data_IF_207459008701
#
_entry.id   IF_207459008701
#
_cell.length_a   1.000
_cell.length_b   1.000
_cell.length_c   1.000
_cell.angle_alpha   90.00
_cell.angle_beta   90.00
_cell.angle_gamma   90.00
#
_symmetry.space_group_name_H-M   'P 1'
#
loop_
_entity.id
_entity.type
_entity.pdbx_description
1 polymer ?
#
# COMPACT_ATOMS: atom_id res chain seq x y z
N UNK A 1 16.18 10.81 -4.73
CA UNK A 1 15.40 11.37 -3.93
C UNK A 1 15.26 11.95 -2.81
N UNK A 2 14.70 13.27 -2.54
CA UNK A 2 14.87 13.94 -1.70
C UNK A 2 14.00 13.13 -0.79
N UNK A 3 14.16 12.41 0.63
CA UNK A 3 13.75 11.58 1.55
C UNK A 3 13.03 12.23 2.23
N UNK A 4 11.36 12.21 1.96
CA UNK A 4 10.46 12.76 2.43
C UNK A 4 10.39 12.05 3.98
N UNK A 5 10.77 12.78 5.40
CA UNK A 5 10.80 12.50 6.59
C UNK A 5 9.37 12.14 6.66
N UNK A 6 7.85 12.85 6.17
CA UNK A 6 6.70 13.07 6.75
C UNK A 6 6.02 13.18 5.73
N UNK A 7 4.79 12.29 5.78
CA UNK A 7 3.39 12.22 5.29
C UNK A 7 2.40 12.20 5.75
N UNK A 8 1.48 13.41 5.47
CA UNK A 8 0.31 13.80 6.16
C UNK A 8 -0.86 13.15 5.28
N UNK A 9 -1.94 12.46 5.62
CA UNK A 9 -2.70 11.99 4.83
C UNK A 9 -4.30 13.11 4.93
N UNK A 10 -5.00 13.58 3.85
CA UNK A 10 -5.86 14.16 4.20
C UNK A 10 -6.87 13.35 2.96
N UNK A 11 -7.96 13.99 3.29
CA UNK A 11 -9.09 13.66 2.20
C UNK A 11 -8.96 13.65 0.85
N UNK A 12 -8.17 14.21 0.63
CA UNK A 12 -7.33 14.41 -0.79
C UNK A 12 -6.15 13.05 -1.19
N UNK A 13 -6.03 12.84 -2.04
CA UNK A 13 -4.81 11.40 -2.42
C UNK A 13 -3.46 12.15 -1.80
N UNK A 14 -2.69 10.74 -2.09
CA UNK A 14 -1.20 10.61 -2.10
C UNK A 14 -0.60 10.85 -3.31
N UNK A 15 0.93 11.08 -3.36
CA UNK A 15 1.15 10.57 -4.48
C UNK A 15 2.21 9.89 -4.62
N UNK A 16 2.70 8.76 -6.01
CA UNK A 16 3.56 7.86 -5.49
C UNK A 16 4.76 7.78 -5.18
N UNK A 17 5.35 9.31 -5.12
CA UNK A 17 6.53 9.01 -4.05
C UNK A 17 6.07 9.04 -2.49
N UNK A 18 5.07 9.09 -2.20
CA UNK A 18 4.64 9.49 -1.07
C UNK A 18 4.98 7.62 -0.31
N UNK A 19 4.16 6.97 -1.03
CA UNK A 19 3.89 5.60 -0.88
C UNK A 19 5.45 5.03 -0.88
N UNK A 20 6.22 5.40 -1.54
CA UNK A 20 8.00 4.77 -1.68
C UNK A 20 8.16 5.24 -0.10
N UNK A 21 8.05 6.81 -0.17
CA UNK A 21 8.36 6.93 1.37
C UNK A 21 8.45 6.37 2.22
N UNK A 22 7.13 6.54 2.79
CA UNK A 22 6.10 5.58 3.43
C UNK A 22 7.04 3.57 3.90
N UNK A 23 6.96 3.12 2.45
CA UNK A 23 7.13 2.10 2.11
C UNK A 23 8.74 1.80 1.94
N UNK A 24 9.37 2.47 1.80
CA UNK A 24 11.28 2.33 1.55
C UNK A 24 12.60 2.81 2.80
N UNK A 25 11.22 4.13 3.03
CA UNK A 25 12.42 5.35 3.86
C UNK A 25 11.37 5.31 5.05
N UNK A 26 10.67 4.97 5.87
CA UNK A 26 10.33 5.12 7.01
C UNK A 26 9.59 6.02 7.48
N UNK A 27 9.02 7.01 6.66
CA UNK A 27 8.50 8.23 6.36
C UNK A 27 7.65 8.58 7.21
N UNK A 28 7.68 9.31 8.63
CA UNK A 28 6.40 9.17 9.55
C UNK A 28 4.95 9.73 8.39
N UNK A 29 4.03 8.65 9.41
CA UNK A 29 2.84 9.19 8.97
C UNK A 29 1.65 10.06 9.92
N UNK A 30 0.99 11.08 9.57
CA UNK A 30 0.38 11.60 10.68
C UNK A 30 -1.42 11.99 9.93
N UNK A 31 -2.70 11.96 10.12
CA UNK A 31 -3.88 12.02 9.74
C UNK A 31 -4.03 13.35 9.82
N UNK A 32 -4.73 14.36 9.03
CA UNK A 32 -4.93 15.67 9.27
C UNK A 32 -6.22 15.61 9.90
N UNK A 33 -6.31 17.26 10.58
CA UNK A 33 -7.75 17.49 10.42
C UNK A 33 -8.78 17.79 10.33
N UNK A 34 -8.96 17.06 8.54
CA UNK A 34 -9.74 17.55 7.94
C UNK A 34 -9.91 15.89 7.48
N UNK A 35 -9.31 15.17 7.49
CA UNK A 35 -9.61 13.68 6.78
C UNK A 35 -10.17 12.87 8.61
N UNK A 36 -9.88 13.88 9.65
CA UNK A 36 -10.58 13.16 11.04
C UNK A 36 -11.56 13.65 11.01
N UNK A 37 -12.14 14.59 10.44
CA UNK A 37 -13.74 15.59 10.25
C UNK A 37 -14.36 14.65 9.55
N UNK A 38 -13.88 14.37 8.13
CA UNK A 38 -14.56 13.41 7.14
C UNK A 38 -14.54 11.63 7.54
N UNK A 39 -13.67 11.41 8.10
CA UNK A 39 -14.02 10.08 8.66
C UNK A 39 -15.15 10.40 9.98
N UNK A 40 -15.07 10.89 10.73
CA UNK A 40 -16.04 10.91 11.76
C UNK A 40 -17.56 11.04 11.15
N UNK A 41 -17.49 11.98 10.43
CA UNK A 41 -19.25 11.89 9.54
C UNK A 41 -19.45 10.84 8.82
N UNK A 42 -18.11 10.32 8.24
CA UNK A 42 -18.89 8.93 7.27
C UNK A 42 -19.13 7.93 8.27
N UNK A 43 -18.39 8.20 10.03
CA UNK A 43 -18.50 6.80 10.71
C UNK A 43 -20.27 7.06 11.25
N UNK A 44 -20.73 8.67 11.68
CA UNK A 44 -22.18 8.60 11.90
C UNK A 44 -23.16 8.15 11.27
N UNK A 45 -22.98 8.18 9.91
CA UNK A 45 -24.07 7.21 8.82
C UNK A 45 -24.23 5.78 9.07
N UNK A 46 -22.94 5.25 9.40
CA UNK A 46 -22.82 3.76 9.82
C UNK A 46 -23.36 3.44 10.99
N UNK A 47 -23.52 4.22 12.11
CA UNK A 47 -23.89 4.05 13.70
C UNK A 47 -25.67 4.35 13.02
N UNK A 48 -25.84 5.32 12.60
CA UNK A 48 -27.10 5.21 11.92
C UNK A 48 -27.91 4.09 11.28
N UNK A 49 -26.77 3.72 10.40
CA UNK A 49 -27.28 2.47 9.41
C UNK A 49 -27.72 0.87 10.79
N UNK A 50 -26.50 0.88 10.98
CA UNK A 50 -26.74 0.09 12.30
C UNK A 50 -27.64 0.16 13.29
N UNK A 51 -28.09 0.93 13.90
CA UNK A 51 -29.12 1.44 14.75
C UNK A 51 -30.69 1.28 14.18
N UNK A 52 -30.81 1.53 12.50
CA UNK A 52 -32.20 1.52 11.69
C UNK A 52 -32.10 0.15 11.62
N UNK A 53 -33.23 0.02 10.90
CA UNK A 53 -33.89 -1.73 10.69
C UNK A 53 -34.02 -1.77 9.05
N UNK A 54 -33.20 -0.63 8.50
CA UNK A 54 -32.53 -1.73 7.21
C UNK A 54 -31.42 -2.09 6.98
N UNK A 55 -31.74 -2.94 6.35
CA UNK A 55 -30.88 -4.23 6.06
C UNK A 55 -29.43 -3.57 5.65
N UNK A 56 -28.35 -3.42 5.61
CA UNK A 56 -27.16 -2.95 4.72
C UNK A 56 -25.80 -3.65 4.94
N UNK A 57 -25.33 -3.99 3.72
CA UNK A 57 -24.63 -5.27 3.71
C UNK A 57 -23.24 -5.23 4.33
N UNK A 58 -22.42 -5.84 5.34
CA UNK A 58 -21.43 -5.72 5.65
C UNK A 58 -21.58 -4.81 7.22
N UNK A 59 -22.45 -4.90 7.54
CA UNK A 59 -23.28 -3.67 8.72
C UNK A 59 -24.12 -4.86 9.26
N UNK A 60 -25.72 -5.05 8.74
CA UNK A 60 -26.74 -5.88 9.06
C UNK A 60 -27.06 -6.72 8.82
N UNK A 61 -26.22 -7.64 7.65
CA UNK A 61 -26.11 -8.91 6.89
C UNK A 61 -24.47 -9.35 6.63
N UNK A 62 -24.51 -10.58 6.44
CA UNK A 62 -23.53 -11.68 5.90
C UNK A 62 -22.63 -11.30 5.04
N UNK A 63 -21.19 -11.67 4.41
CA UNK A 63 -20.64 -11.75 3.41
C UNK A 63 -20.93 -12.37 2.37
N UNK A 64 -20.46 -11.79 0.93
CA UNK A 64 -20.54 -12.84 0.08
C UNK A 64 -21.75 -13.87 0.01
N UNK A 65 -21.38 -15.29 -0.44
CA UNK A 65 -22.69 -16.18 -0.02
C UNK A 65 -23.47 -16.18 1.19
N UNK A 66 -23.57 -15.35 2.54
CA UNK A 66 -24.34 -15.15 2.90
C UNK A 66 -24.65 -13.68 3.12
N UNK A 67 -24.50 -12.57 2.13
CA UNK A 67 -24.84 -11.36 2.20
C UNK A 67 -26.55 -11.57 2.13
N UNK A 68 -27.35 -12.12 2.05
CA UNK A 68 -28.86 -12.25 2.52
C UNK A 68 -29.32 -12.32 4.02
N UNK A 69 -28.39 -13.15 4.38
CA UNK A 69 -28.67 -13.78 5.88
C UNK A 69 -28.87 -12.54 7.15
N UNK A 70 -29.86 -12.03 7.65
CA UNK A 70 -29.79 -11.01 9.03
C UNK A 70 -29.03 -11.43 10.11
N UNK A 71 -28.24 -10.17 10.27
CA UNK A 71 -27.45 -10.24 11.86
C UNK A 71 -27.56 -9.66 12.85
N UNK A 72 -28.05 -10.26 14.11
CA UNK A 72 -28.25 -9.57 15.31
C UNK A 72 -27.16 -8.92 15.72
N UNK A 73 -27.89 -7.84 16.60
CA UNK A 73 -26.88 -6.51 16.85
C UNK A 73 -26.08 -6.89 17.55
N UNK A 74 -26.48 -8.41 18.64
CA UNK A 74 -24.91 -9.12 19.39
C UNK A 74 -23.66 -9.78 18.59
N UNK A 75 -24.04 -10.08 17.90
CA UNK A 75 -23.66 -11.10 16.60
C UNK A 75 -22.64 -10.03 16.00
N UNK A 76 -22.88 -9.02 15.57
CA UNK A 76 -22.06 -8.09 14.78
C UNK A 76 -20.85 -7.93 15.10
N UNK A 77 -19.76 -7.89 15.93
CA UNK A 77 -18.76 -7.24 16.25
C UNK A 77 -17.97 -8.69 16.34
N UNK A 78 -18.96 -10.16 16.36
CA UNK A 78 -18.03 -11.05 16.47
C UNK A 78 -17.98 -11.72 15.07
N UNK A 79 -18.89 -11.20 14.20
CA UNK A 79 -18.90 -11.62 13.01
C UNK A 79 -17.67 -10.83 12.08
N UNK A 80 -17.11 -9.54 12.70
CA UNK A 80 -16.78 -8.24 11.80
C UNK A 80 -14.86 -9.48 12.34
N UNK A 81 -14.85 -9.71 13.11
CA UNK A 81 -13.47 -10.52 14.02
C UNK A 81 -13.65 -12.01 13.05
N UNK A 82 -14.57 -12.76 12.75
CA UNK A 82 -14.78 -13.96 12.31
C UNK A 82 -14.39 -13.76 10.54
N UNK A 83 -14.84 -12.41 9.90
CA UNK A 83 -14.48 -12.35 8.95
C UNK A 83 -13.15 -11.97 8.50
N UNK A 84 -12.26 -11.37 9.31
CA UNK A 84 -10.82 -11.31 9.02
C UNK A 84 -9.86 -12.77 9.60
N UNK A 85 -10.84 -13.73 10.38
CA UNK A 85 -9.79 -14.58 10.77
C UNK A 85 -9.90 -15.65 9.58
N UNK A 86 -11.16 -16.01 9.25
CA UNK A 86 -11.56 -16.48 8.06
C UNK A 86 -10.91 -16.70 6.66
N UNK A 87 -10.59 -15.08 6.71
CA UNK A 87 -10.01 -14.84 4.74
C UNK A 87 -8.46 -14.32 5.19
N UNK A 88 -7.97 -14.25 6.60
CA UNK A 88 -6.85 -14.63 6.80
C UNK A 88 -5.98 -15.62 6.31
N UNK A 89 -6.12 -16.72 4.71
CA UNK A 89 -6.00 -17.90 4.73
C UNK A 89 -4.38 -17.47 3.35
N UNK A 90 -3.95 -16.81 3.82
CA UNK A 90 -2.65 -17.04 3.28
C UNK A 90 -1.74 -17.99 3.45
N UNK A 91 -0.97 -18.09 1.96
CA UNK A 91 0.22 -19.04 2.76
C UNK A 91 1.31 -18.55 1.46
N UNK A 92 2.65 -19.72 2.14
CA UNK A 92 4.01 -19.46 1.22
C UNK A 92 4.79 -18.51 2.02
N UNK A 93 5.89 -18.16 1.33
CA UNK A 93 6.65 -17.42 1.84
C UNK A 93 6.16 -15.88 2.42
N UNK A 94 6.92 -15.13 3.63
CA UNK A 94 6.39 -14.07 3.84
C UNK A 94 7.05 -12.97 2.76
N UNK A 95 5.54 -11.81 2.32
CA UNK A 95 6.28 -10.89 1.06
C UNK A 95 7.06 -9.66 2.02
N UNK A 96 7.85 -9.65 1.06
CA UNK A 96 8.66 -8.20 1.61
C UNK A 96 8.15 -6.77 2.79
N UNK A 97 8.93 -6.59 3.27
CA UNK A 97 8.49 -5.41 4.64
C UNK A 97 7.96 -4.55 3.55
N UNK A 98 8.35 -3.67 2.42
CA UNK A 98 8.02 -2.70 1.87
C UNK A 98 6.97 -2.25 1.19
N UNK A 99 6.42 -4.31 0.84
CA UNK A 99 4.98 -4.25 0.48
C UNK A 99 3.81 -4.18 1.36
N UNK A 100 4.34 -4.84 2.52
CA UNK A 100 3.53 -4.57 3.59
C UNK A 100 2.66 -3.82 3.97
N UNK A 101 4.31 -2.60 4.12
CA UNK A 101 4.00 -1.02 4.46
C UNK A 101 3.37 -0.44 3.40
N UNK A 102 3.14 -0.31 2.27
CA UNK A 102 2.71 -0.21 1.13
C UNK A 102 1.69 -0.32 1.31
N UNK A 103 0.57 -1.47 1.76
CA UNK A 103 -0.54 -1.91 1.72
C UNK A 103 -1.07 -1.62 2.71
N UNK A 104 -0.74 -1.59 3.72
CA UNK A 104 -0.72 -0.70 4.76
C UNK A 104 -1.21 0.85 5.13
N UNK A 105 -0.15 1.33 4.55
CA UNK A 105 -0.28 3.12 4.19
C UNK A 105 -1.23 3.23 3.15
N UNK A 106 -2.05 2.14 2.10
CA UNK A 106 -2.88 2.73 1.01
C UNK A 106 -4.10 2.32 1.68
N UNK A 107 -4.20 1.55 2.30
CA UNK A 107 -5.44 0.81 2.94
C UNK A 107 -5.52 2.14 3.86
N UNK A 108 -4.73 2.49 4.79
CA UNK A 108 -4.79 3.32 5.95
C UNK A 108 -5.32 5.08 4.80
N UNK A 109 -4.94 5.44 3.39
CA UNK A 109 -5.63 6.24 2.65
C UNK A 109 -6.93 6.53 2.21
N UNK A 110 -7.15 4.76 2.07
CA UNK A 110 -8.37 4.85 1.50
C UNK A 110 -9.49 5.31 2.90
N UNK A 111 -9.28 4.92 4.12
CA UNK A 111 -10.08 5.18 5.46
C UNK A 111 -9.79 6.73 5.53
N UNK A 112 -8.78 7.49 5.42
CA UNK A 112 -8.66 8.95 5.48
C UNK A 112 -9.90 9.43 4.37
N UNK A 113 -9.70 8.80 3.39
CA UNK A 113 -11.22 9.83 2.46
C UNK A 113 -12.43 9.97 2.99
N UNK A 114 -12.60 9.08 4.01
CA UNK A 114 -13.99 10.15 4.63
C UNK A 114 -15.05 8.92 4.08
N UNK A 115 -14.88 7.77 3.08
CA UNK A 115 -15.91 7.36 2.31
C UNK A 115 -16.12 5.70 2.78
N UNK A 116 -14.75 5.58 4.02
CA UNK A 116 -15.16 4.00 4.34
C UNK A 116 -16.02 4.02 5.71
N UNK A 117 -16.64 4.72 6.44
CA UNK A 117 -16.97 4.42 7.75
C UNK A 117 -16.96 3.54 8.75
N UNK A 118 -15.49 3.90 9.01
CA UNK A 118 -14.73 3.18 10.23
C UNK A 118 -14.44 4.30 11.22
N UNK A 119 -14.05 4.14 12.65
CA UNK A 119 -13.24 4.89 13.56
C UNK A 119 -11.94 5.32 13.02
N UNK A 120 -12.03 6.55 13.84
CA UNK A 120 -10.58 7.82 13.57
C UNK A 120 -9.65 6.69 14.03
N UNK A 121 -9.71 6.10 15.59
CA UNK A 121 -9.20 4.98 16.62
C UNK A 121 -8.51 3.83 15.94
N UNK A 122 -9.43 3.07 15.05
CA UNK A 122 -8.95 2.15 14.14
C UNK A 122 -7.48 2.58 12.76
N UNK A 123 -7.82 3.71 12.05
CA UNK A 123 -6.69 4.70 11.59
C UNK A 123 -5.32 4.94 12.14
N UNK A 124 -5.85 5.36 13.38
CA UNK A 124 -5.11 6.08 14.20
C UNK A 124 -3.97 4.40 14.31
N UNK A 125 -4.28 3.14 14.99
CA UNK A 125 -3.40 1.96 14.80
C UNK A 125 -2.64 1.51 14.01
N UNK A 126 -3.12 2.27 12.58
CA UNK A 126 -2.21 1.84 11.29
C UNK A 126 -1.39 2.74 11.21
N UNK A 127 -1.29 4.28 11.77
CA UNK A 127 -0.90 5.47 11.89
C UNK A 127 0.54 5.22 12.90
N UNK A 128 0.23 4.36 13.83
CA UNK A 128 0.72 3.66 15.13
C UNK A 128 1.94 2.73 14.93
N UNK A 129 1.29 1.98 14.26
CA UNK A 129 2.44 0.47 13.23
C UNK A 129 2.96 1.15 12.82
N UNK A 130 2.57 1.78 11.78
CA UNK A 130 3.74 2.27 10.56
C UNK A 130 4.84 3.21 11.03
N UNK A 131 4.44 4.12 11.88
CA UNK A 131 5.54 4.89 12.93
C UNK A 131 6.49 4.04 14.16
N UNK A 132 5.78 2.99 14.36
CA UNK A 132 6.69 2.18 15.06
C UNK A 132 8.01 1.26 14.53
N UNK A 133 7.16 1.26 12.97
CA UNK A 133 8.15 0.04 12.32
C UNK A 133 7.56 -1.24 12.38
N UNK A 134 6.50 -1.38 12.71
CA UNK A 134 5.95 -2.30 13.24
C UNK A 134 5.54 -3.11 11.76
N UNK A 135 5.31 -4.35 11.29
CA UNK A 135 5.19 -4.80 9.65
C UNK A 135 4.27 -6.19 10.18
N UNK A 136 3.13 -6.37 9.86
CA UNK A 136 2.76 -7.78 9.60
C UNK A 136 3.22 -8.89 8.93
N UNK A 137 3.61 -9.94 9.22
CA UNK A 137 3.70 -11.14 8.83
C UNK A 137 2.93 -11.20 7.40
N UNK A 138 2.92 -11.50 6.34
CA UNK A 138 2.08 -11.73 5.22
C UNK A 138 2.33 -13.04 4.59
N UNK A 139 1.45 -13.95 4.17
CA UNK A 139 2.04 -14.58 3.13
C UNK A 139 1.73 -14.38 1.31
N UNK A 140 3.08 -14.55 1.12
CA UNK A 140 2.76 -14.26 -0.75
C UNK A 140 1.52 -14.55 -1.34
N UNK A 141 0.97 -15.59 -1.54
CA UNK A 141 -0.20 -16.71 -1.98
C UNK A 141 -1.44 -16.47 -1.36
N UNK A 142 -2.44 -16.13 -1.69
CA UNK A 142 -3.61 -16.44 -1.33
C UNK A 142 -5.00 -15.72 -1.86
N UNK A 143 -4.38 -14.24 -2.19
CA UNK A 143 -5.39 -13.34 -3.08
C UNK A 143 -5.89 -13.54 -4.23
N UNK A 144 -6.89 -13.37 -5.11
CA UNK A 144 -7.49 -13.37 -6.26
C UNK A 144 -6.56 -12.38 -7.02
N UNK A 145 -7.10 -11.09 -6.36
CA UNK A 145 -6.47 -10.00 -6.73
C UNK A 145 -7.51 -9.25 -7.77
N UNK A 146 -9.20 -10.03 -7.68
CA UNK A 146 -10.06 -9.78 -8.85
C UNK A 146 -11.33 -8.29 -7.74
N UNK A 147 -10.80 -8.52 -6.81
CA UNK A 147 -12.26 -8.50 -5.48
C UNK A 147 -11.42 -7.25 -4.67
N UNK A 148 -10.28 -7.27 -4.17
CA UNK A 148 -10.04 -6.60 -3.20
C UNK A 148 -8.49 -7.89 -2.70
N UNK A 149 -7.65 -6.98 -2.58
CA UNK A 149 -6.45 -8.01 -1.48
C UNK A 149 -6.90 -8.48 -0.40
N UNK A 150 -8.11 -9.61 0.08
CA UNK A 150 -8.58 -9.84 0.96
C UNK A 150 -7.57 -11.04 2.19
N UNK A 151 -6.84 -11.46 1.05
CA UNK A 151 -5.73 -12.32 2.35
C UNK A 151 -4.61 -11.72 3.04
N UNK A 152 -4.22 -10.49 2.27
CA UNK A 152 -2.82 -9.85 2.66
C UNK A 152 -3.53 -8.82 3.64
N UNK A 153 -4.47 -8.27 3.28
CA UNK A 153 -5.62 -7.03 3.79
C UNK A 153 -5.52 -7.91 5.64
N UNK A 154 -6.57 -8.96 5.50
CA UNK A 154 -6.84 -9.96 6.70
C UNK A 154 -5.59 -10.09 7.50
N UNK A 155 -4.53 -10.22 7.37
CA UNK A 155 -3.22 -10.61 8.30
C UNK A 155 -3.19 -9.55 8.68
N UNK A 156 -3.13 -7.65 7.83
CA UNK A 156 -2.79 -6.77 8.35
C UNK A 156 -4.19 -6.66 9.99
N UNK A 157 -5.34 -6.53 9.22
CA UNK A 157 -6.44 -6.43 10.19
C UNK A 157 -5.87 -7.56 11.57
N UNK A 158 -5.53 -8.49 11.28
CA UNK A 158 -5.34 -9.50 12.67
C UNK A 158 -4.55 -8.81 13.43
N UNK A 159 -3.33 -8.75 13.15
CA UNK A 159 -2.51 -7.77 13.95
C UNK A 159 -2.61 -6.56 14.74
N UNK A 160 -4.01 -5.80 14.02
CA UNK A 160 -4.05 -4.54 14.65
C UNK A 160 -5.32 -5.15 15.55
N UNK A 161 -6.03 -6.41 15.48
CA UNK A 161 -6.12 -7.19 16.81
C UNK A 161 -5.82 -7.33 17.75
N UNK A 162 -4.28 -7.54 17.95
CA UNK A 162 -3.00 -7.61 18.36
C UNK A 162 -3.02 -9.39 18.13
N UNK A 163 -3.73 -10.32 17.15
CA UNK A 163 -3.47 -11.33 16.88
C UNK A 163 -2.66 -11.69 15.65
N UNK A 164 -1.56 -12.98 15.42
CA UNK A 164 -1.14 -13.65 14.53
C UNK A 164 0.55 -13.10 14.91
N UNK A 165 1.37 -12.69 13.43
CA UNK A 165 2.81 -12.18 14.11
C UNK A 165 3.34 -11.23 13.21
N UNK A 166 4.27 -10.51 13.61
CA UNK A 166 4.66 -9.47 13.14
C UNK A 166 6.38 -9.24 13.08
N UNK A 167 7.03 -8.75 12.08
CA UNK A 167 8.53 -8.22 12.55
C UNK A 167 8.42 -6.94 13.32
N UNK A 168 9.28 -6.77 13.83
CA UNK A 168 9.60 -5.29 14.83
C UNK A 168 10.60 -4.19 13.53
N UNK A 169 10.70 -3.20 14.22
CA UNK A 169 11.70 -2.40 13.22
C UNK A 169 13.42 -2.73 12.92
N UNK A 170 13.73 -3.85 13.62
CA UNK A 170 15.03 -4.42 13.80
C UNK A 170 14.88 -5.85 12.47
N UNK A 171 13.60 -6.31 12.47
CA UNK A 171 13.10 -7.29 11.50
C UNK A 171 12.81 -8.70 12.15
N UNK A 172 12.99 -8.80 13.47
CA UNK A 172 12.99 -9.89 14.52
C UNK A 172 11.33 -10.12 14.20
N UNK A 173 10.80 -11.65 14.35
CA UNK A 173 9.46 -11.44 14.55
C UNK A 173 9.37 -12.02 15.73
N UNK A 174 8.02 -11.69 16.03
CA UNK A 174 7.69 -11.64 17.59
C UNK A 174 5.77 -11.72 17.24
N UNK A 175 5.08 -11.95 18.51
CA UNK A 175 3.58 -12.29 18.69
C UNK A 175 3.60 -10.21 18.07
N UNK A 176 2.01 -10.10 17.14
CA UNK A 176 1.27 -9.01 16.98
C UNK A 176 1.60 -8.37 18.62
N UNK A 177 0.79 -8.90 19.90
CA UNK A 177 0.30 -8.50 20.78
C UNK A 177 1.48 -8.03 21.32
N UNK A 178 2.82 -8.68 21.48
CA UNK A 178 3.92 -8.05 22.51
C UNK A 178 4.36 -6.77 21.58
N UNK A 179 4.05 -7.19 20.52
CA UNK A 179 5.10 -5.52 19.66
C UNK A 179 4.32 -4.76 19.81
N UNK A 180 2.84 -4.51 20.29
CA UNK A 180 2.51 -3.64 20.38
C UNK A 180 2.18 -3.01 21.68
N UNK A 181 2.40 -4.32 22.89
CA UNK A 181 3.09 -3.67 24.08
C UNK A 181 3.90 -3.08 24.17
N UNK A 182 5.30 -3.68 23.69
CA UNK A 182 6.54 -2.66 23.34
C UNK A 182 6.53 -1.62 23.01
N UNK A 183 5.58 -0.95 22.00
CA UNK A 183 5.30 0.10 21.15
C UNK A 183 4.43 0.66 21.65
N UNK A 184 3.41 0.49 23.24
CA UNK A 184 2.25 1.45 24.01
C UNK A 184 0.83 1.38 22.71
N UNK A 185 0.55 0.52 21.93
CA UNK A 185 -0.21 0.58 21.10
C UNK A 185 -1.38 -0.38 21.82
N UNK A 186 -2.58 -0.10 21.87
CA UNK A 186 -3.19 -1.39 22.07
C UNK A 186 -4.47 -1.49 21.27
N UNK A 187 -4.30 -3.18 21.55
CA UNK A 187 -5.48 -3.80 20.15
C UNK A 187 -6.90 -3.25 20.13
N UNK A 188 -7.13 -3.11 18.77
CA UNK A 188 -8.57 -2.63 18.49
C UNK A 188 -9.49 -3.72 18.26
N UNK A 189 -10.37 -3.75 19.14
CA UNK A 189 -11.95 -4.16 18.89
C UNK A 189 -12.92 -3.59 17.55
N UNK A 190 -12.82 -4.31 16.70
CA UNK A 190 -13.82 -4.07 15.62
C UNK A 190 -15.48 -3.67 15.71
N UNK A 191 -15.46 -2.71 15.15
CA UNK A 191 -16.90 -2.45 15.26
C UNK A 191 -17.98 -2.77 13.94
N UNK A 192 -19.13 -2.74 13.80
CA UNK A 192 -20.11 -2.79 12.58
C UNK A 192 -19.03 -2.25 11.29
N UNK A 193 -19.33 -3.19 10.30
CA UNK A 193 -18.65 -2.50 8.70
C UNK A 193 -16.88 -2.81 8.79
N UNK A 194 -16.23 -2.56 10.27
CA UNK A 194 -15.00 -2.13 10.30
C UNK A 194 -13.97 -3.25 9.74
N UNK A 195 -14.02 -4.55 9.81
CA UNK A 195 -13.74 -6.17 9.41
C UNK A 195 -14.03 -6.12 7.98
N UNK A 196 -14.87 -5.70 7.43
CA UNK A 196 -15.04 -5.22 5.56
C UNK A 196 -14.03 -4.13 5.45
N UNK A 197 -14.38 -3.27 5.94
CA UNK A 197 -13.64 -1.88 5.33
C UNK A 197 -11.88 -2.18 5.79
N UNK A 198 -11.60 -3.25 6.60
CA UNK A 198 -10.04 -3.36 6.51
C UNK A 198 -9.62 -4.06 5.26
N UNK A 199 -10.66 -4.99 4.54
CA UNK A 199 -9.81 -6.10 3.70
C UNK A 199 -10.48 -5.95 2.05
N UNK A 200 -11.18 -5.15 2.08
CA UNK A 200 -11.67 -5.06 0.86
C UNK A 200 -11.61 -3.70 0.62
N UNK A 201 -10.30 -3.53 -1.25
CA UNK A 201 -9.40 -2.68 -1.37
C UNK A 201 -8.28 -3.42 -2.01
N UNK A 202 -7.67 -3.22 -2.96
CA UNK A 202 -6.54 -3.14 -4.20
C UNK A 202 -5.22 -2.52 -3.49
N UNK A 203 -5.02 -2.49 -2.35
CA UNK A 203 -4.38 -1.67 -1.99
C UNK A 203 -2.69 -2.30 -2.00
N UNK A 204 -2.57 -3.56 -1.84
CA UNK A 204 -1.26 -4.52 -1.99
C UNK A 204 -0.95 -4.68 -3.66
N UNK A 205 -1.47 -4.73 -4.63
CA UNK A 205 -1.09 -4.88 -5.98
C UNK A 205 -0.80 -3.10 -6.52
N UNK A 206 -1.71 -2.62 -6.11
CA UNK A 206 -1.10 -1.01 -5.90
C UNK A 206 0.06 -0.58 -5.31
N UNK A 207 0.29 -0.75 -4.32
CA UNK A 207 1.71 -0.70 -3.74
C UNK A 207 3.03 -1.43 -4.13
N UNK A 208 2.86 -2.82 -4.89
CA UNK A 208 3.30 -3.41 -5.41
C UNK A 208 3.85 -2.79 -7.02
N UNK A 209 2.32 -2.37 -7.56
CA UNK A 209 2.92 -1.91 -9.27
C UNK A 209 3.72 -0.14 -8.80
N UNK A 210 3.43 0.06 -8.01
CA UNK A 210 3.50 1.83 -7.56
C UNK A 210 5.34 1.50 -7.08
N UNK A 211 5.97 0.10 -7.23
CA UNK A 211 7.23 0.24 -6.65
C UNK A 211 7.65 -0.39 -7.95
N UNK A 212 7.30 -1.63 -8.30
CA UNK A 212 7.74 -1.78 -9.85
C UNK A 212 7.88 -0.56 -10.81
N UNK A 213 7.40 0.11 -10.79
CA UNK A 213 7.29 1.65 -11.60
C UNK A 213 8.65 2.25 -11.24
N UNK A 214 8.74 2.09 -9.68
CA UNK A 214 10.05 3.40 -9.59
C UNK A 214 11.67 2.62 -9.82
N UNK A 215 11.10 0.87 -9.48
CA UNK A 215 12.22 0.57 -9.73
C UNK A 215 12.44 0.10 -11.35
N UNK A 216 11.67 0.22 -12.16
CA UNK A 216 11.76 0.09 -13.88
C UNK A 216 12.33 1.58 -14.28
N UNK A 217 11.82 2.69 -13.49
CA UNK A 217 12.65 3.98 -13.99
C UNK A 217 14.13 4.04 -13.43
N UNK A 218 14.46 3.01 -12.16
CA UNK A 218 15.68 3.76 -12.14
C UNK A 218 16.45 2.37 -13.09
N UNK A 219 15.90 1.01 -13.64
CA UNK A 219 16.79 0.25 -14.47
C UNK A 219 16.73 0.82 -15.79
N UNK A 220 15.69 1.76 -16.16
CA UNK A 220 16.03 2.15 -17.20
C UNK A 220 17.26 3.41 -17.67
N UNK A 221 17.18 3.93 -16.24
CA UNK A 221 18.27 4.87 -16.38
C UNK A 221 19.82 3.82 -16.65
N UNK A 222 19.74 3.03 -15.49
CA UNK A 222 20.89 1.57 -15.10
C UNK A 222 21.20 1.18 -16.95
N UNK A 223 20.35 1.05 -17.71
CA UNK A 223 20.64 0.26 -19.34
C UNK A 223 21.05 0.94 -20.13
N UNK A 224 20.39 2.42 -20.28
CA UNK A 224 21.07 3.69 -20.99
C UNK A 224 22.86 3.42 -20.62
N UNK A 225 23.27 3.68 -19.37
CA UNK A 225 24.50 3.68 -18.77
C UNK A 225 25.21 2.79 -19.76
N UNK A 226 24.67 1.20 -19.45
CA UNK A 226 25.27 0.09 -19.49
C UNK A 226 25.32 -0.09 -21.12
N UNK A 227 24.43 0.35 -21.98
CA UNK A 227 24.25 0.41 -23.40
C UNK A 227 25.21 1.22 -24.09
N UNK A 228 24.91 2.66 -23.54
CA UNK A 228 26.62 3.93 -23.54
C UNK A 228 27.69 2.58 -23.39
N UNK A 229 28.11 2.17 -22.19
CA UNK A 229 29.39 1.63 -22.00
C UNK A 229 29.66 0.31 -22.93
N UNK A 230 28.80 -0.67 -23.53
CA UNK A 230 29.21 -1.42 -24.59
C UNK A 230 28.87 -1.19 -26.21
N UNK A 231 28.21 0.23 -26.15
CA UNK A 231 29.13 0.95 -27.44
C UNK A 231 30.24 1.55 -27.37
N UNK A 232 31.06 1.90 -26.50
CA UNK A 232 32.33 1.86 -26.01
C UNK A 232 33.20 1.12 -26.35
N UNK A 233 33.03 -0.08 -25.84
CA UNK A 233 33.65 -1.43 -25.73
C UNK A 233 33.66 -1.87 -27.18
N UNK A 234 32.73 -1.72 -28.09
CA UNK A 234 32.39 -2.40 -29.51
C UNK A 234 32.77 -1.69 -30.20
N UNK A 235 33.55 -0.35 -30.21
CA UNK A 235 33.77 0.57 -30.96
C UNK A 235 32.95 0.96 -31.69
N UNK A 236 31.67 1.18 -31.30
CA UNK A 236 30.39 1.77 -32.32
C UNK A 236 30.00 3.02 -32.56
N UNK A 237 29.32 3.45 -33.02
CA UNK A 237 29.01 5.32 -33.62
C UNK A 237 27.85 5.49 -32.79
N UNK A 238 28.08 6.93 -32.04
CA UNK A 238 27.31 7.65 -31.51
C UNK A 238 26.36 8.80 -32.16
N UNK A 239 26.50 8.98 -33.37
CA UNK A 239 25.58 9.47 -34.48
C UNK A 239 24.24 9.12 -34.91
N UNK A 240 24.42 7.53 -34.37
CA UNK A 240 23.14 7.05 -34.10
C UNK A 240 22.07 7.31 -33.48
N UNK A 241 22.45 8.42 -32.31
CA UNK A 241 21.76 9.04 -31.42
C UNK A 241 21.37 10.29 -31.41
N UNK A 242 22.50 10.94 -32.50
CA UNK A 242 21.63 12.39 -32.90
C UNK A 242 19.95 12.80 -32.64
N UNK A 243 20.03 14.11 -31.55
CA UNK A 243 18.40 13.73 -31.32
C UNK A 243 17.60 14.35 -32.43
N UNK A 244 18.14 14.71 -33.36
CA UNK A 244 17.01 14.75 -35.46
C UNK A 244 16.81 13.53 -35.51
N UNK A 245 17.37 12.85 -35.84
CA UNK A 245 17.10 11.44 -35.98
C UNK A 245 15.98 10.92 -35.49
N UNK A 246 15.34 11.39 -33.64
CA UNK A 246 14.62 10.72 -32.84
C UNK A 246 13.80 11.80 -32.58
N UNK A 247 13.62 12.77 -32.81
CA UNK A 247 12.86 14.22 -32.76
C UNK A 247 12.93 15.17 -33.68
N UNK A 248 11.95 15.48 -34.65
CA UNK A 248 11.00 15.31 -34.76
C UNK A 248 10.61 13.58 -35.14
N UNK A 249 11.29 13.75 -35.85
CA UNK A 249 11.18 12.40 -36.84
C UNK A 249 10.71 10.73 -36.22
N UNK A 250 10.40 10.73 -35.34
CA UNK A 250 10.10 9.20 -34.96
C UNK A 250 9.19 10.19 -33.02
N UNK A 251 7.96 10.01 -33.07
CA UNK A 251 7.23 10.74 -32.55
C UNK A 251 6.96 9.96 -30.81
N UNK A 252 8.31 8.73 -30.42
CA UNK A 252 7.92 8.13 -29.69
C UNK A 252 8.87 8.61 -28.39
N UNK A 253 8.43 8.96 -27.09
CA UNK A 253 8.34 9.43 -26.07
C UNK A 253 9.71 8.99 -25.28
N UNK A 254 9.40 7.63 -25.16
CA UNK A 254 10.51 6.58 -24.82
C UNK A 254 11.74 6.77 -25.42
N UNK A 255 12.06 6.51 -26.91
CA UNK A 255 12.69 6.86 -27.40
C UNK A 255 13.65 8.02 -27.79
N UNK A 256 12.92 8.98 -27.92
CA UNK A 256 13.80 10.32 -27.61
C UNK A 256 14.43 10.40 -26.36
N UNK A 257 13.65 9.83 -25.05
CA UNK A 257 14.33 10.34 -23.42
C UNK A 257 15.73 9.12 -23.61
N UNK A 258 15.68 8.16 -24.53
CA UNK A 258 16.62 7.04 -23.83
C UNK A 258 17.81 7.31 -24.88
N UNK A 259 17.24 7.73 -26.15
CA UNK A 259 18.81 8.38 -27.49
C UNK A 259 19.36 9.58 -26.82
N UNK A 260 18.38 10.82 -26.42
CA UNK A 260 19.00 11.75 -25.22
C UNK A 260 20.15 11.25 -24.54
N UNK A 261 19.54 10.47 -23.55
CA UNK A 261 20.85 9.87 -22.56
C UNK A 261 21.94 9.23 -23.19
N UNK A 262 21.76 8.04 -23.87
CA UNK A 262 22.95 7.80 -24.77
C UNK A 262 23.70 8.58 -25.18
N UNK A 263 23.13 9.50 -25.93
CA UNK A 263 24.13 10.96 -27.14
C UNK A 263 25.24 11.83 -26.11
N UNK A 264 23.84 12.09 -25.10
CA UNK A 264 25.25 12.82 -23.63
C UNK A 264 26.35 11.75 -23.00
N UNK A 265 25.54 10.67 -22.67
CA UNK A 265 27.14 9.80 -22.64
C UNK A 265 28.18 9.38 -23.25
N UNK A 266 27.57 9.51 -24.48
CA UNK A 266 28.94 8.76 -25.62
C UNK A 266 29.66 10.14 -25.73
N UNK A 267 28.88 11.95 -25.73
CA UNK A 267 29.59 12.61 -25.95
C UNK A 267 31.29 12.58 -25.35
N UNK A 268 32.01 13.16 -26.48
CA UNK A 268 33.29 13.29 -26.22
C UNK A 268 34.02 12.33 -25.87
N UNK A 269 33.36 10.94 -25.86
CA UNK A 269 34.26 9.89 -26.05
C UNK A 269 35.84 9.60 -26.33
N UNK A 270 37.09 9.30 -26.48
CA UNK A 270 37.88 8.74 -27.10
C UNK A 270 37.90 7.67 -28.01
N UNK A 271 36.31 6.61 -27.44
CA UNK A 271 36.31 5.40 -27.59
C UNK A 271 35.40 5.09 -29.30
N UNK A 272 34.59 6.04 -28.98
CA UNK A 272 33.36 5.93 -29.85
C UNK A 272 34.25 6.31 -30.88
N UNK A 273 33.49 5.84 -32.49
CA UNK A 273 34.13 5.49 -33.91
C UNK A 273 33.39 6.54 -34.12
#
# INVERSE_FOLDING_TARGET
MNKKKEVSLDVSGVTFADVIAVARFDAKVSISPSATTAMNTSRKFIEDYAAGGVPVYGVSTGFGALANLHIDVKDRIQLQKSLIRSHAAGVGPAVEREVVRALMFLRLRTMTSGRTGVRVALAQTYVDYLNAGITPIVPEFGSLGCSGDLAPLSHCALAMMGEGNVHDHSGKEMSAIDAMKAAGISPIELEAKEGLALINGTDGMLGMLIMACADLSDLCTVADITAAMSIEGLLGTDRVYAPELHAPLRPQLGQEISAANLFALLKDSGIVA
#
